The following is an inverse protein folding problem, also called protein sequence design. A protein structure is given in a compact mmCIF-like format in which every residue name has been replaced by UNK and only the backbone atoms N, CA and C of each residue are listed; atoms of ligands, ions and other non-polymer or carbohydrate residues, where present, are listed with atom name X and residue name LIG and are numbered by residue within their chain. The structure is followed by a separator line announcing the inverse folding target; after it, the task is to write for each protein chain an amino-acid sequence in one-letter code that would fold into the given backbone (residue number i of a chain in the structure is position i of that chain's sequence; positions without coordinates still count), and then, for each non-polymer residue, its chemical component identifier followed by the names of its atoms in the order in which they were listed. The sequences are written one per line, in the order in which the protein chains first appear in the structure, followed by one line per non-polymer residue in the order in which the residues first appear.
data_IF_242265670873
#
_entry.id   IF_242265670873
#
_cell.length_a   1.000
_cell.length_b   1.000
_cell.length_c   1.000
_cell.angle_alpha   90.00
_cell.angle_beta   90.00
_cell.angle_gamma   90.00
#
_symmetry.space_group_name_H-M   'P 1'
#
loop_
_entity.id
_entity.type
_entity.pdbx_description
1 polymer ?
#
# COMPACT_ATOMS: atom_id res chain seq x y z
N UNK A 1 -54.27 28.46 17.48
CA UNK A 1 -53.44 29.26 16.92
C UNK A 1 -52.55 29.59 18.15
N UNK A 2 -51.73 28.34 18.41
CA UNK A 2 -50.72 28.05 19.27
C UNK A 2 -50.24 26.68 18.85
N UNK A 3 -49.36 26.80 17.76
CA UNK A 3 -48.70 25.73 17.31
C UNK A 3 -47.55 25.98 16.46
N UNK A 4 -46.69 27.40 16.51
CA UNK A 4 -45.98 26.95 15.73
C UNK A 4 -44.62 28.32 16.12
N UNK A 5 -43.90 27.84 17.20
CA UNK A 5 -42.86 28.48 17.92
C UNK A 5 -42.01 27.62 18.72
N UNK A 6 -41.64 26.45 18.41
CA UNK A 6 -40.46 25.42 18.70
C UNK A 6 -39.44 24.73 17.98
N UNK A 7 -39.47 24.94 16.50
CA UNK A 7 -38.72 24.53 15.75
C UNK A 7 -37.39 25.73 15.14
N UNK A 8 -36.99 26.56 15.80
CA UNK A 8 -36.14 27.73 14.98
C UNK A 8 -34.66 27.67 16.07
N UNK A 9 -34.03 27.16 17.05
CA UNK A 9 -33.23 27.54 17.72
C UNK A 9 -32.63 26.02 17.24
N UNK A 10 -32.30 25.18 16.91
CA UNK A 10 -31.73 24.09 16.48
C UNK A 10 -30.68 24.32 15.53
N UNK A 11 -31.06 24.95 14.28
CA UNK A 11 -29.55 24.65 13.56
C UNK A 11 -28.97 26.20 13.13
N UNK A 12 -27.92 26.33 13.96
CA UNK A 12 -26.62 27.39 13.37
C UNK A 12 -25.76 27.40 14.59
N UNK A 13 -25.02 26.52 14.00
CA UNK A 13 -23.28 26.25 14.68
C UNK A 13 -22.21 26.54 13.24
N UNK A 14 -23.34 27.48 12.04
CA UNK A 14 -22.60 26.78 10.89
C UNK A 14 -21.65 27.92 10.58
N UNK A 15 -22.31 29.15 10.53
CA UNK A 15 -21.64 30.47 9.77
C UNK A 15 -20.11 30.79 10.48
N UNK A 16 -19.85 30.55 11.53
CA UNK A 16 -18.47 31.26 12.27
C UNK A 16 -17.14 29.73 12.30
N UNK A 17 -17.68 28.52 11.73
CA UNK A 17 -16.97 27.31 11.58
C UNK A 17 -16.58 27.89 9.95
N UNK A 18 -17.27 28.28 9.31
CA UNK A 18 -16.86 28.23 7.81
C UNK A 18 -16.66 29.28 7.13
N UNK A 19 -16.51 30.71 8.37
CA UNK A 19 -15.73 31.47 8.12
C UNK A 19 -14.10 31.29 8.68
N UNK A 20 -14.04 30.16 9.99
CA UNK A 20 -13.17 29.71 10.39
C UNK A 20 -11.69 29.20 9.44
N UNK A 21 -12.88 28.20 8.59
CA UNK A 21 -12.27 27.25 7.64
C UNK A 21 -12.07 28.02 6.53
N UNK A 22 -12.24 28.77 6.12
CA UNK A 22 -12.46 29.70 4.60
C UNK A 22 -11.16 30.63 5.13
N UNK A 23 -10.98 31.27 6.47
CA UNK A 23 -9.70 32.10 6.67
C UNK A 23 -8.62 31.36 6.78
N UNK A 24 -8.78 30.24 7.60
CA UNK A 24 -7.76 29.28 7.10
C UNK A 24 -7.22 28.74 5.60
N UNK A 25 -8.50 28.66 5.30
CA UNK A 25 -7.89 27.80 3.59
C UNK A 25 -7.16 29.26 2.62
N UNK A 26 -7.36 30.92 3.00
CA UNK A 26 -7.08 31.85 2.39
C UNK A 26 -5.46 32.14 2.95
N UNK A 27 -5.43 31.69 4.24
CA UNK A 27 -4.01 31.87 4.64
C UNK A 27 -2.92 30.40 4.33
N UNK A 28 -3.72 29.52 4.24
CA UNK A 28 -2.68 28.35 3.30
C UNK A 28 -2.05 28.55 1.82
N UNK A 29 -3.72 29.22 0.94
CA UNK A 29 -3.25 29.56 -0.30
C UNK A 29 -1.75 30.67 -0.59
N UNK A 30 -1.90 32.28 0.49
CA UNK A 30 -0.99 32.67 0.90
C UNK A 30 0.53 32.42 0.99
N UNK A 31 0.18 31.13 1.99
CA UNK A 31 1.70 30.79 2.19
C UNK A 31 1.87 30.10 1.13
N UNK A 32 1.46 29.37 0.41
CA UNK A 32 1.54 28.60 -1.07
C UNK A 32 2.00 29.62 -1.80
N UNK A 33 1.27 30.30 -2.28
CA UNK A 33 2.21 30.99 -3.16
C UNK A 33 3.32 31.85 -2.84
N UNK A 34 3.89 32.42 -1.42
CA UNK A 34 4.69 33.08 -0.78
C UNK A 34 6.28 31.71 -1.05
N UNK A 35 5.43 30.66 -0.60
CA UNK A 35 6.72 29.63 -0.85
C UNK A 35 6.92 28.92 -2.02
N UNK A 36 5.75 29.40 -3.43
CA UNK A 36 6.37 29.34 -4.49
C UNK A 36 7.09 30.69 -5.24
N UNK A 37 7.11 31.78 -4.72
CA UNK A 37 8.06 32.84 -5.28
C UNK A 37 9.15 32.80 -4.95
N UNK A 38 9.01 32.57 -3.66
CA UNK A 38 10.72 31.67 -2.74
C UNK A 38 11.52 30.78 -3.29
N UNK A 39 10.44 29.77 -3.76
CA UNK A 39 11.26 28.44 -4.92
C UNK A 39 12.15 29.30 -6.03
N UNK A 40 11.58 30.04 -6.92
CA UNK A 40 12.44 30.67 -7.63
C UNK A 40 13.69 31.54 -7.54
N UNK A 41 13.74 32.44 -6.00
CA UNK A 41 14.55 33.17 -5.63
C UNK A 41 15.70 32.25 -5.20
N UNK A 42 15.55 31.23 -4.40
CA UNK A 42 16.41 30.16 -3.99
C UNK A 42 17.07 29.13 -5.22
N UNK A 43 16.51 29.20 -6.32
CA UNK A 43 17.30 28.50 -7.42
C UNK A 43 18.56 29.12 -7.92
N UNK A 44 18.19 30.36 -7.65
CA UNK A 44 19.89 31.25 -7.77
C UNK A 44 20.36 31.70 -6.54
N UNK A 45 20.16 31.29 -5.62
CA UNK A 45 20.82 32.04 -4.46
C UNK A 45 21.38 30.44 -3.87
N UNK A 46 21.03 29.18 -4.29
CA UNK A 46 21.71 27.99 -3.95
C UNK A 46 22.66 27.92 -5.49
N UNK A 47 22.39 28.03 -6.27
CA UNK A 47 23.90 27.93 -6.97
C UNK A 47 24.69 28.76 -6.66
N UNK A 48 24.94 30.03 -6.21
CA UNK A 48 26.14 30.78 -5.46
C UNK A 48 26.62 30.13 -4.58
N UNK A 49 25.72 29.86 -3.39
CA UNK A 49 25.81 29.08 -2.16
C UNK A 49 26.66 27.76 -2.40
N UNK A 50 26.58 27.12 -3.50
CA UNK A 50 27.21 26.14 -3.77
C UNK A 50 28.67 26.13 -3.92
N UNK A 51 28.50 27.35 -5.25
CA UNK A 51 30.25 27.57 -5.86
C UNK A 51 31.01 28.00 -4.80
N UNK A 52 30.31 28.90 -3.23
CA UNK A 52 30.93 29.46 -2.13
C UNK A 52 31.88 28.41 -1.29
N UNK A 53 31.29 26.79 -1.51
CA UNK A 53 31.05 26.20 -0.15
C UNK A 53 32.33 25.37 -1.23
N UNK A 54 32.13 25.06 -2.24
CA UNK A 54 33.55 24.27 -3.21
C UNK A 54 33.92 24.82 -3.32
N UNK A 55 34.26 26.11 -3.43
CA UNK A 55 35.86 27.10 -3.16
C UNK A 55 36.43 26.92 -1.70
N UNK A 56 35.60 27.25 -0.59
CA UNK A 56 36.07 26.88 0.48
C UNK A 56 36.97 25.79 0.70
N UNK A 57 35.94 24.45 0.41
CA UNK A 57 36.62 23.34 0.38
C UNK A 57 37.96 22.68 -0.33
N UNK A 58 38.18 23.52 -1.31
CA UNK A 58 38.89 23.22 -1.69
C UNK A 58 40.42 24.13 -1.67
N UNK A 59 40.42 25.53 -0.51
CA UNK A 59 40.61 25.58 -0.23
C UNK A 59 41.35 25.29 0.94
N UNK A 60 40.29 24.42 2.02
CA UNK A 60 41.12 23.80 3.41
C UNK A 60 42.16 23.14 2.51
N UNK A 61 42.14 22.18 1.60
CA UNK A 61 42.44 20.89 0.97
C UNK A 61 43.77 21.66 0.68
N UNK A 62 44.05 22.44 0.28
CA UNK A 62 45.29 22.84 -0.49
C UNK A 62 46.01 23.99 0.37
N UNK A 63 45.58 24.71 1.59
CA UNK A 63 46.62 25.80 2.33
C UNK A 63 46.26 25.34 4.12
N UNK A 64 45.76 24.39 4.18
CA UNK A 64 45.96 23.72 5.53
C UNK A 64 45.85 24.83 6.36
N UNK A 65 44.81 25.61 6.78
CA UNK A 65 44.90 26.69 7.73
C UNK A 65 43.61 26.53 8.53
N UNK A 66 43.02 26.82 9.19
CA UNK A 66 41.91 26.24 10.08
C UNK A 66 41.37 27.84 10.55
N UNK A 67 40.39 28.13 9.44
CA UNK A 67 39.28 29.16 9.75
C UNK A 67 38.89 29.16 11.08
N UNK A 68 38.98 30.33 12.05
CA UNK A 68 38.03 30.52 13.02
C UNK A 68 37.06 31.44 12.72
N UNK A 69 35.81 31.21 12.51
CA UNK A 69 34.96 31.65 12.67
C UNK A 69 34.61 32.62 13.73
N UNK A 70 34.25 33.37 13.44
CA UNK A 70 34.32 34.70 14.73
C UNK A 70 32.63 35.29 14.83
N UNK A 71 31.86 34.99 15.63
CA UNK A 71 30.23 35.21 15.84
C UNK A 71 30.15 36.66 15.42
N UNK A 72 29.11 36.75 14.27
CA UNK A 72 28.64 38.02 14.26
C UNK A 72 26.92 38.24 14.84
N UNK A 73 27.35 38.69 15.74
CA UNK A 73 25.71 38.94 16.38
C UNK A 73 24.58 39.77 16.15
N UNK A 74 23.53 39.34 16.28
CA UNK A 74 22.20 39.91 16.43
C UNK A 74 21.27 40.76 14.97
N UNK A 75 20.21 39.83 15.11
CA UNK A 75 18.87 40.29 15.77
C UNK A 75 17.64 39.14 15.46
N UNK A 76 16.89 39.40 16.35
CA UNK A 76 15.82 38.24 16.67
C UNK A 76 14.60 38.32 14.95
N UNK A 77 14.74 37.04 14.97
CA UNK A 77 14.02 35.87 13.85
C UNK A 77 13.34 35.08 14.82
N UNK A 78 12.42 34.80 14.88
CA UNK A 78 11.36 33.75 15.21
C UNK A 78 11.48 32.79 15.44
N UNK A 79 12.65 32.19 16.36
CA UNK A 79 13.08 30.52 15.93
C UNK A 79 12.31 29.29 16.17
N UNK A 80 11.82 29.16 14.75
CA UNK A 80 11.27 27.78 14.29
C UNK A 80 12.15 26.80 14.58
N UNK A 81 12.35 26.16 15.67
CA UNK A 81 12.51 25.34 16.02
C UNK A 81 12.08 23.68 15.10
N UNK A 82 12.95 23.82 14.14
CA UNK A 82 12.45 22.38 13.10
C UNK A 82 13.44 21.21 14.27
N UNK A 83 12.33 20.23 14.84
CA UNK A 83 12.77 19.20 15.54
C UNK A 83 13.08 18.39 13.79
N UNK A 84 14.29 17.85 13.50
CA UNK A 84 15.18 17.09 13.02
C UNK A 84 14.58 15.74 14.01
N UNK A 85 13.94 15.19 14.02
CA UNK A 85 13.49 14.06 14.19
C UNK A 85 15.00 13.40 13.58
N UNK A 86 15.73 13.01 14.96
CA UNK A 86 16.91 12.37 14.41
C UNK A 86 16.41 11.21 14.25
N UNK A 87 16.00 10.21 13.11
CA UNK A 87 16.12 8.72 12.53
C UNK A 87 17.62 8.68 13.02
N UNK A 88 17.82 8.36 14.57
CA UNK A 88 18.47 7.67 14.93
C UNK A 88 19.07 6.00 15.07
N UNK A 89 19.61 5.31 14.59
CA UNK A 89 19.81 3.61 14.07
C UNK A 89 19.37 3.91 12.43
N UNK A 90 20.46 3.70 11.67
CA UNK A 90 20.71 3.28 10.74
C UNK A 90 20.88 2.20 10.90
N UNK A 91 19.57 0.99 10.77
CA UNK A 91 19.67 -0.05 10.72
C UNK A 91 20.29 -0.34 9.62
N UNK A 92 21.35 -0.87 9.11
CA UNK A 92 22.12 -0.73 7.76
C UNK A 92 20.66 -1.68 7.00
N UNK A 93 20.29 -0.72 6.24
CA UNK A 93 19.27 -0.98 5.17
C UNK A 93 19.77 -2.25 4.34
N UNK A 94 19.87 -3.52 4.34
CA UNK A 94 19.98 -4.52 3.94
C UNK A 94 19.85 -4.04 2.08
N UNK A 95 20.81 -3.95 1.63
CA UNK A 95 21.06 -3.82 0.51
C UNK A 95 20.74 -4.78 -0.70
N UNK A 96 19.43 -4.89 -1.50
CA UNK A 96 19.44 -6.23 -2.22
C UNK A 96 19.09 -5.60 -3.73
N UNK A 97 19.99 -7.04 -4.28
CA UNK A 97 20.46 -6.65 -5.20
C UNK A 97 19.43 -8.20 -6.24
N UNK A 98 18.26 -7.41 -6.36
CA UNK A 98 16.75 -8.46 -6.70
C UNK A 98 17.00 -9.39 -8.08
N UNK A 99 17.68 -8.84 -8.68
CA UNK A 99 17.77 -9.82 -10.38
C UNK A 99 18.84 -10.73 -9.64
N UNK A 100 19.53 -11.54 -8.80
CA UNK A 100 20.33 -12.34 -8.35
C UNK A 100 20.19 -13.17 -6.65
N UNK A 101 19.58 -11.96 -5.76
CA UNK A 101 19.38 -12.31 -4.64
C UNK A 101 18.48 -13.65 -4.69
N UNK A 102 18.63 -14.17 -3.65
CA UNK A 102 18.42 -15.80 -3.46
C UNK A 102 17.67 -15.75 -2.14
N UNK A 103 16.58 -16.63 -2.67
CA UNK A 103 15.64 -16.56 -1.15
C UNK A 103 15.57 -18.44 -0.79
N UNK A 104 15.23 -19.02 0.12
CA UNK A 104 15.20 -20.45 0.61
C UNK A 104 14.17 -20.37 -0.40
N UNK A 105 14.52 -22.35 -1.49
CA UNK A 105 13.39 -23.02 -1.92
C UNK A 105 12.51 -23.22 -0.76
N UNK A 106 12.43 -23.47 0.22
CA UNK A 106 11.38 -24.54 0.93
C UNK A 106 10.73 -23.32 1.85
N UNK A 107 9.62 -22.94 1.62
CA UNK A 107 8.61 -22.33 2.63
C UNK A 107 8.33 -22.67 4.03
N UNK A 108 8.63 -22.37 4.96
CA UNK A 108 8.02 -22.23 6.30
C UNK A 108 6.35 -21.84 6.63
N UNK A 109 5.42 -22.58 7.23
CA UNK A 109 4.43 -21.83 7.69
C UNK A 109 4.86 -20.90 9.12
N UNK A 110 4.21 -19.93 8.17
CA UNK A 110 4.10 -19.01 9.76
C UNK A 110 2.30 -18.41 10.15
N UNK A 111 1.59 -18.85 9.77
CA UNK A 111 0.07 -18.85 9.52
C UNK A 111 -0.95 -19.78 8.80
N UNK A 112 -1.92 -20.41 9.68
CA UNK A 112 -2.84 -21.29 9.14
C UNK A 112 -1.67 -22.97 9.53
N UNK A 113 -2.38 -24.14 8.70
CA UNK A 113 -1.97 -25.33 9.31
C UNK A 113 -0.63 -25.50 8.58
N UNK A 114 0.59 -26.32 8.83
CA UNK A 114 1.39 -26.51 7.96
C UNK A 114 1.00 -27.61 6.79
N UNK A 115 -0.03 -28.26 7.25
CA UNK A 115 -0.85 -29.20 6.52
C UNK A 115 -1.79 -28.84 4.94
N UNK A 116 -1.85 -27.12 5.15
CA UNK A 116 -2.62 -26.58 4.24
C UNK A 116 -4.03 -27.27 4.06
N UNK A 117 -4.76 -27.76 4.90
CA UNK A 117 -5.75 -27.82 5.29
C UNK A 117 -6.77 -26.59 5.69
N UNK A 118 -8.02 -26.32 5.09
CA UNK A 118 -8.36 -24.98 5.87
C UNK A 118 -9.62 -25.68 7.49
N UNK A 119 -9.34 -24.60 7.86
CA UNK A 119 -9.78 -24.61 9.77
C UNK A 119 -10.49 -23.50 9.79
N UNK A 120 -11.54 -23.33 10.55
CA UNK A 120 -12.69 -21.78 11.15
C UNK A 120 -11.47 -21.77 12.48
N UNK A 121 -10.81 -22.85 12.86
CA UNK A 121 -10.21 -22.23 14.47
C UNK A 121 -8.92 -21.07 14.22
N UNK A 122 -8.83 -20.80 15.60
CA UNK A 122 -7.68 -19.34 15.36
C UNK A 122 -6.05 -20.18 15.19
N UNK A 123 -6.21 -21.21 14.65
CA UNK A 123 -4.88 -22.25 14.43
C UNK A 123 -4.83 -22.19 12.95
N UNK A 124 -6.16 -21.94 12.22
CA UNK A 124 -6.04 -22.24 10.96
C UNK A 124 -6.65 -20.84 10.58
N UNK A 125 -6.39 -21.01 8.64
CA UNK A 125 -7.30 -20.30 8.01
C UNK A 125 -7.99 -20.74 7.13
N UNK A 126 -8.81 -20.15 6.58
CA UNK A 126 -9.31 -20.54 5.13
C UNK A 126 -9.72 -19.89 4.15
N UNK A 127 -8.46 -20.21 2.80
CA UNK A 127 -8.77 -18.87 1.44
C UNK A 127 -8.30 -18.20 2.45
N UNK A 128 -7.37 -17.78 2.71
CA UNK A 128 -6.54 -16.47 2.78
C UNK A 128 -6.23 -15.54 1.53
N UNK A 129 -6.52 -14.27 1.62
CA UNK A 129 -6.51 -13.15 0.36
C UNK A 129 -5.14 -12.43 0.35
N UNK A 130 -5.01 -11.53 1.55
CA UNK A 130 -4.12 -10.72 1.75
C UNK A 130 -3.29 -11.17 3.29
N UNK A 131 -2.34 -10.19 3.10
CA UNK A 131 -1.61 -10.18 4.27
C UNK A 131 -0.93 -8.55 4.36
N UNK A 132 -0.56 -8.03 5.79
CA UNK A 132 -0.05 -7.48 6.12
C UNK A 132 1.14 -7.47 6.98
N UNK A 133 2.38 -7.36 6.51
CA UNK A 133 3.64 -7.50 7.31
C UNK A 133 4.40 -6.45 8.07
N UNK A 134 4.45 -6.28 9.28
CA UNK A 134 5.18 -5.38 10.06
C UNK A 134 6.94 -5.71 9.94
N UNK A 135 7.88 -4.64 10.03
CA UNK A 135 8.88 -5.34 10.23
C UNK A 135 9.84 -6.29 11.25
N UNK A 136 8.92 -6.62 11.96
CA UNK A 136 9.23 -7.70 13.33
C UNK A 136 8.77 -8.78 12.81
N UNK A 137 8.25 -9.12 11.59
CA UNK A 137 8.18 -10.54 11.22
C UNK A 137 6.30 -10.98 11.61
N UNK A 138 5.62 -9.78 12.71
CA UNK A 138 4.24 -10.03 12.80
C UNK A 138 3.41 -9.73 11.48
N UNK A 139 1.80 -10.33 11.55
CA UNK A 139 1.14 -10.05 10.39
C UNK A 139 -0.03 -10.02 10.52
N UNK A 140 -1.00 -9.43 9.85
CA UNK A 140 -2.21 -9.39 9.71
C UNK A 140 -2.44 -10.33 8.58
N UNK A 141 -3.83 -11.07 8.35
CA UNK A 141 -4.17 -12.05 7.50
C UNK A 141 -5.50 -11.74 7.23
N UNK A 142 -6.07 -11.68 5.75
CA UNK A 142 -7.27 -11.16 5.53
C UNK A 142 -8.03 -13.01 5.73
N UNK A 143 -8.47 -13.68 6.37
CA UNK A 143 -8.71 -14.72 6.52
C UNK A 143 -10.34 -15.04 6.09
N UNK A 144 -10.07 -15.01 4.59
CA UNK A 144 -11.23 -14.63 3.63
C UNK A 144 -12.73 -15.36 4.04
N UNK A 145 -12.67 -16.85 3.72
CA UNK A 145 -14.23 -17.62 4.35
C UNK A 145 -14.34 -17.70 5.78
N UNK A 146 -13.38 -17.21 6.78
CA UNK A 146 -13.94 -17.21 7.46
C UNK A 146 -14.15 -16.16 8.55
N UNK A 147 -14.41 -15.01 7.49
CA UNK A 147 -14.84 -13.35 7.45
C UNK A 147 -14.35 -12.99 9.18
N UNK A 148 -12.88 -12.34 8.89
CA UNK A 148 -12.69 -11.81 9.95
C UNK A 148 -10.58 -11.40 9.11
N UNK A 149 -10.42 -10.39 10.07
CA UNK A 149 -9.04 -10.75 10.10
C UNK A 149 -8.28 -11.20 11.29
N UNK A 150 -6.99 -11.63 10.92
CA UNK A 150 -6.17 -12.26 12.61
C UNK A 150 -4.85 -12.05 12.61
N UNK A 151 -4.02 -11.61 13.43
CA UNK A 151 -2.63 -11.83 13.93
C UNK A 151 -2.42 -12.80 14.01
N UNK A 152 -0.91 -12.39 13.27
CA UNK A 152 0.32 -13.56 14.15
C UNK A 152 1.24 -13.23 14.57
N UNK A 153 1.86 -13.35 15.95
CA UNK A 153 3.16 -13.08 16.02
C UNK A 153 4.20 -13.73 15.52
N UNK A 154 5.56 -13.08 15.62
CA UNK A 154 6.25 -14.42 14.60
C UNK A 154 6.03 -15.68 16.20
N UNK A 155 6.72 -16.71 15.49
CA UNK A 155 6.50 -18.16 15.93
C UNK A 155 5.17 -18.54 17.13
N UNK A 156 4.03 -17.95 16.45
CA UNK A 156 2.77 -17.98 17.06
C UNK A 156 1.98 -19.57 16.64
N UNK A 157 1.44 -20.03 17.18
CA UNK A 157 0.56 -21.46 16.69
C UNK A 157 -0.93 -21.09 16.97
N UNK A 158 -1.43 -19.91 17.15
CA UNK A 158 -2.60 -19.67 16.41
C UNK A 158 -2.98 -18.32 16.23
N UNK A 159 -3.38 -17.44 15.36
CA UNK A 159 -3.73 -15.98 15.45
C UNK A 159 -4.46 -15.79 16.48
N UNK A 160 -4.48 -13.88 16.62
CA UNK A 160 -6.03 -13.10 17.72
C UNK A 160 -6.55 -12.45 16.48
N UNK A 161 -7.79 -12.61 16.71
CA UNK A 161 -8.83 -12.16 16.40
C UNK A 161 -8.70 -11.05 16.33
N UNK A 162 -8.31 -9.70 15.08
CA UNK A 162 -8.48 -8.01 15.55
C UNK A 162 -9.62 -7.33 14.70
N UNK A 163 -10.50 -8.26 13.64
CA UNK A 163 -11.33 -7.79 13.12
C UNK A 163 -12.50 -8.52 12.62
N UNK A 164 -13.78 -8.35 12.29
CA UNK A 164 -14.67 -9.04 11.78
C UNK A 164 -14.91 -10.08 13.09
N UNK A 165 -15.88 -10.51 13.42
CA UNK A 165 -16.13 -12.43 14.14
C UNK A 165 -16.01 -13.05 13.80
N UNK A 166 -15.79 -13.85 12.64
CA UNK A 166 -15.90 -14.79 11.74
C UNK A 166 -17.61 -15.50 11.48
N UNK A 167 -18.47 -14.59 11.33
CA UNK A 167 -19.60 -14.68 11.16
C UNK A 167 -19.97 -13.79 9.95
N UNK A 168 -20.20 -14.59 8.86
CA UNK A 168 -20.97 -13.31 7.84
C UNK A 168 -22.02 -12.60 7.68
N UNK A 169 -22.10 -11.17 7.42
CA UNK A 169 -22.38 -10.11 7.29
C UNK A 169 -22.50 -9.03 6.99
N UNK A 170 -22.97 -7.67 7.44
CA UNK A 170 -23.15 -6.41 7.06
C UNK A 170 -22.96 -5.64 8.54
N UNK A 171 -22.86 -5.55 9.49
CA UNK A 171 -23.11 -4.67 10.24
C UNK A 171 -21.23 -4.12 10.50
N UNK A 172 -21.27 -3.27 11.33
CA UNK A 172 -20.41 -2.40 11.58
C UNK A 172 -18.86 -3.36 12.11
N UNK A 173 -19.42 -4.59 13.17
CA UNK A 173 -18.75 -5.31 13.72
C UNK A 173 -18.53 -6.93 12.41
N UNK A 174 -18.83 -7.15 11.56
CA UNK A 174 -18.85 -7.74 10.79
C UNK A 174 -18.01 -7.93 9.28
N UNK A 175 -17.95 -8.77 8.55
CA UNK A 175 -17.27 -8.52 7.45
C UNK A 175 -17.82 -10.03 6.70
N UNK A 176 -17.81 -9.60 5.47
CA UNK A 176 -18.38 -10.49 4.25
C UNK A 176 -16.77 -10.40 3.01
N UNK A 177 -16.38 -11.90 3.44
CA UNK A 177 -15.42 -12.26 2.38
C UNK A 177 -13.86 -10.82 2.68
N UNK A 178 -13.23 -10.72 3.93
CA UNK A 178 -11.91 -9.69 3.43
C UNK A 178 -11.22 -10.18 2.62
N UNK A 179 -11.03 -9.42 1.90
CA UNK A 179 -10.33 -9.32 0.59
C UNK A 179 -8.36 -9.08 0.49
N UNK A 180 -8.33 -7.44 1.27
CA UNK A 180 -7.21 -6.66 1.33
C UNK A 180 -7.12 -5.87 2.16
N UNK A 181 -5.73 -5.30 2.67
CA UNK A 181 -5.71 -5.03 3.82
C UNK A 181 -4.45 -3.37 3.47
N UNK A 182 -4.82 -2.38 4.22
CA UNK A 182 -3.99 -1.17 4.48
C UNK A 182 -3.75 -0.94 5.65
N UNK A 183 -2.63 -0.40 5.83
CA UNK A 183 -2.29 0.05 7.67
C UNK A 183 -2.41 2.05 7.26
N UNK A 184 -2.62 3.17 8.28
CA UNK A 184 -2.34 4.06 8.12
C UNK A 184 -2.81 4.69 9.76
N UNK A 185 -2.08 5.43 10.17
CA UNK A 185 -1.66 5.70 11.54
C UNK A 185 -2.79 5.10 12.89
N UNK A 186 -2.21 3.68 12.87
CA UNK A 186 -2.76 2.62 13.75
C UNK A 186 -4.35 2.11 13.26
N UNK A 187 -4.94 2.31 12.20
CA UNK A 187 -6.19 2.37 11.70
C UNK A 187 -6.12 1.30 10.38
N UNK A 188 -6.39 -0.05 10.69
CA UNK A 188 -6.52 -0.89 9.82
C UNK A 188 -7.72 -0.89 8.74
N UNK A 189 -7.49 -0.48 7.43
CA UNK A 189 -8.18 -0.40 6.34
C UNK A 189 -8.58 -2.11 5.39
N UNK A 190 -10.06 -1.84 5.33
CA UNK A 190 -10.64 -3.43 5.43
C UNK A 190 -11.18 -3.79 4.08
N UNK A 191 -10.62 -4.15 2.87
CA UNK A 191 -11.94 -4.56 1.45
C UNK A 191 -12.82 -5.37 2.50
N UNK A 192 -14.06 -5.02 2.63
CA UNK A 192 -15.30 -6.27 2.69
C UNK A 192 -15.99 -6.46 1.38
N UNK A 193 -15.70 -7.23 1.15
CA UNK A 193 -16.10 -7.44 -0.54
C UNK A 193 -16.92 -7.74 -0.94
N UNK A 194 -17.82 -8.74 -0.17
CA UNK A 194 -19.33 -8.95 -0.81
C UNK A 194 -20.08 -8.19 0.18
N UNK A 195 -19.61 -7.29 0.89
CA UNK A 195 -20.65 -5.84 1.16
C UNK A 195 -20.11 -4.61 0.07
N UNK A 196 -19.22 -4.47 -0.55
CA UNK A 196 -18.68 -3.60 -1.59
C UNK A 196 -18.90 -2.14 -0.79
N UNK A 197 -17.95 -2.99 0.01
CA UNK A 197 -17.18 -1.22 1.07
C UNK A 197 -16.48 -1.12 1.56
N UNK A 198 -15.29 -0.19 1.92
CA UNK A 198 -14.07 -0.32 2.40
C UNK A 198 -14.50 0.26 4.29
N UNK A 199 -13.94 -0.58 5.05
CA UNK A 199 -13.96 0.06 6.28
C UNK A 199 -12.58 0.02 6.98
N UNK A 200 -12.58 0.64 7.70
CA UNK A 200 -11.48 1.35 8.87
C UNK A 200 -11.82 0.46 10.36
N UNK A 201 -10.93 -0.43 10.77
CA UNK A 201 -11.03 -0.98 11.85
C UNK A 201 -9.81 0.21 13.26
N UNK A 202 -10.08 0.65 14.81
CA UNK A 202 -9.05 0.88 14.49
C UNK A 202 -8.21 -0.11 15.68
N UNK A 203 -6.60 0.13 15.43
CA UNK A 203 -5.93 -1.17 15.74
C UNK A 203 -5.59 -1.30 17.62
N UNK A 204 -6.00 -0.38 18.40
CA UNK A 204 -5.80 -0.12 19.29
C UNK A 204 -6.72 -0.41 20.05
N UNK A 205 -7.82 -0.97 19.94
CA UNK A 205 -9.19 -0.97 20.67
C UNK A 205 -8.72 -2.12 21.52
N UNK A 206 -9.38 -2.16 22.90
CA UNK A 206 -9.42 -2.93 24.08
C UNK A 206 -10.50 -4.02 23.60
N UNK A 207 -11.43 -3.58 22.49
CA UNK A 207 -12.73 -4.62 22.28
C UNK A 207 -12.28 -5.95 21.30
N UNK A 208 -12.93 -7.12 21.46
CA UNK A 208 -12.58 -8.10 21.11
C UNK A 208 -13.19 -8.23 19.74
N UNK A 209 -14.00 -6.91 19.34
CA UNK A 209 -14.75 -7.44 18.08
C UNK A 209 -14.96 -5.42 17.84
N UNK A 210 -13.72 -4.98 17.12
CA UNK A 210 -14.23 -3.34 17.61
C UNK A 210 -15.23 -2.94 16.55
N UNK A 211 -15.86 -1.74 16.61
CA UNK A 211 -16.64 -1.43 15.54
C UNK A 211 -16.01 -0.35 14.36
N UNK A 212 -16.22 -0.64 13.12
CA UNK A 212 -15.75 -0.12 11.91
C UNK A 212 -16.42 0.81 11.54
N UNK A 213 -15.62 1.76 10.70
CA UNK A 213 -16.23 2.87 10.18
C UNK A 213 -16.02 2.74 8.49
N UNK A 214 -17.65 2.76 7.84
CA UNK A 214 -17.16 2.81 6.43
C UNK A 214 -16.90 3.93 6.23
N UNK A 215 -15.99 3.91 5.32
CA UNK A 215 -14.91 5.19 4.43
C UNK A 215 -15.47 5.34 2.90
N UNK A 216 -15.48 4.00 2.07
CA UNK A 216 -15.70 3.82 1.16
C UNK A 216 -17.23 2.59 0.80
N UNK A 217 -18.13 3.22 -0.35
CA UNK A 217 -18.67 2.46 -0.70
C UNK A 217 -20.07 2.16 -0.27
N UNK A 218 -20.22 3.51 0.22
CA UNK A 218 -21.76 4.27 1.42
C UNK A 218 -23.20 4.12 0.08
N UNK A 219 -22.57 4.04 -1.16
CA UNK A 219 -23.75 3.94 -1.93
C UNK A 219 -24.57 2.90 -2.42
N UNK A 220 -23.16 1.92 -1.87
CA UNK A 220 -23.75 0.28 -2.52
C UNK A 220 -22.69 -0.20 -3.44
N UNK A 221 -23.32 -1.69 -4.00
CA UNK A 221 -22.48 -1.70 -5.19
C UNK A 221 -23.00 -1.11 -6.68
N UNK A 222 -21.68 -0.90 -7.92
CA UNK A 222 -22.15 -0.53 -9.02
C UNK A 222 -20.85 0.33 -9.12
N UNK A 223 -20.76 0.90 -10.95
CA UNK A 223 -19.71 1.46 -11.67
C UNK A 223 -19.40 2.84 -11.32
N UNK A 224 -19.95 3.70 -11.01
CA UNK A 224 -20.13 5.01 -10.87
C UNK A 224 -19.03 5.25 -9.94
N UNK A 225 -18.22 6.78 -9.52
CA UNK A 225 -17.17 7.17 -9.41
C UNK A 225 -17.42 6.82 -7.84
N UNK A 226 -18.56 6.83 -6.88
CA UNK A 226 -18.15 6.44 -5.76
C UNK A 226 -19.19 5.19 -5.42
N UNK A 227 -19.34 4.37 -5.75
CA UNK A 227 -19.49 3.08 -6.25
C UNK A 227 -18.40 2.06 -6.36
N UNK A 228 -18.13 0.98 -5.32
CA UNK A 228 -17.21 -0.07 -6.16
C UNK A 228 -18.05 -1.20 -6.29
N UNK A 229 -16.82 -2.57 -6.95
CA UNK A 229 -17.50 -3.59 -7.30
C UNK A 229 -16.06 -4.49 -7.23
N UNK A 230 -16.36 -5.36 -5.62
CA UNK A 230 -14.95 -6.27 -5.45
C UNK A 230 -13.44 -5.62 -5.64
N UNK A 231 -13.47 -4.90 -4.33
CA UNK A 231 -11.83 -4.41 -4.45
C UNK A 231 -11.09 -5.67 -3.64
N UNK A 232 -10.08 -5.78 -4.42
CA UNK A 232 -9.00 -7.04 -4.33
C UNK A 232 -7.81 -6.71 -3.85
N UNK A 233 -6.99 -5.41 -4.22
CA UNK A 233 -5.58 -4.57 -3.18
C UNK A 233 -6.15 -3.80 -3.07
N UNK A 234 -5.92 -3.06 -1.77
CA UNK A 234 -5.23 -1.78 -1.28
C UNK A 234 -4.28 -1.23 -1.27
N UNK A 235 -3.64 0.15 -0.85
CA UNK A 235 -2.40 1.01 -0.88
C UNK A 235 -2.58 2.31 -0.50
N UNK A 236 -2.10 2.46 0.88
CA UNK A 236 -1.38 3.71 1.40
C UNK A 236 -0.24 4.29 1.24
N UNK A 237 -0.34 5.43 0.27
CA UNK A 237 0.87 5.96 -0.02
C UNK A 237 2.08 6.24 1.41
N UNK A 238 3.05 6.23 1.17
CA UNK A 238 3.93 7.08 2.63
C UNK A 238 4.34 8.24 2.16
N UNK A 239 4.20 8.72 0.76
CA UNK A 239 4.71 10.20 1.09
C UNK A 239 2.85 11.37 0.92
N UNK A 240 2.05 10.70 0.47
CA UNK A 240 0.92 10.79 0.62
C UNK A 240 -0.32 10.14 1.39
N UNK A 241 0.05 10.06 2.44
CA UNK A 241 -1.23 9.05 3.20
C UNK A 241 -2.63 9.23 2.94
N UNK A 242 -2.72 10.66 3.30
CA UNK A 242 -4.38 10.93 2.98
C UNK A 242 -5.20 9.79 1.98
N UNK A 243 -4.35 9.34 0.82
CA UNK A 243 -4.46 8.53 -0.82
C UNK A 243 -5.27 7.15 -0.11
N UNK A 244 -5.80 6.63 -0.96
CA UNK A 244 -5.91 5.24 -0.60
C UNK A 244 -6.35 4.45 -2.51
N UNK A 245 -5.28 4.31 -2.89
CA UNK A 245 -5.60 3.29 -4.00
C UNK A 245 -6.06 2.23 -4.03
N UNK A 246 -6.74 1.62 -4.66
CA UNK A 246 -8.11 0.62 -4.90
C UNK A 246 -8.37 0.09 -6.28
N UNK A 247 -7.68 -1.24 -6.32
CA UNK A 247 -8.10 -2.11 -7.74
C UNK A 247 -9.65 -2.62 -7.11
N UNK A 248 -10.59 -1.95 -7.83
CA UNK A 248 -11.86 -1.96 -8.44
C UNK A 248 -12.10 -2.81 -9.31
N UNK A 249 -11.50 -4.28 -8.85
CA UNK A 249 -11.74 -5.13 -10.10
C UNK A 249 -12.96 -6.12 -11.14
N UNK A 250 -14.13 -5.77 -10.48
CA UNK A 250 -15.17 -6.27 -11.20
C UNK A 250 -15.57 -5.08 -12.39
N UNK A 251 -15.18 -3.78 -11.63
CA UNK A 251 -15.56 -2.39 -12.92
C UNK A 251 -14.03 -2.21 -12.95
N UNK A 252 -13.44 -3.12 -13.22
CA UNK A 252 -12.36 -3.25 -14.59
C UNK A 252 -11.25 -1.87 -14.65
N UNK A 253 -11.06 -1.41 -13.18
CA UNK A 253 -10.21 -0.07 -13.21
C UNK A 253 -9.57 0.17 -11.71
N UNK A 254 -8.83 1.27 -11.41
CA UNK A 254 -8.08 1.65 -10.31
C UNK A 254 -8.72 2.66 -10.36
N UNK A 255 -9.17 3.35 -8.62
CA UNK A 255 -9.89 4.01 -8.17
C UNK A 255 -8.65 4.60 -7.18
N UNK A 256 -8.35 5.66 -6.73
CA UNK A 256 -8.28 6.52 -5.77
C UNK A 256 -9.30 7.59 -5.05
N UNK A 257 -8.86 6.91 -3.63
CA UNK A 257 -10.08 8.01 -2.74
C UNK A 257 -9.20 9.10 -1.70
N UNK A 258 -9.36 10.49 -1.77
CA UNK A 258 -8.31 10.94 -0.64
C UNK A 258 -9.51 11.46 0.37
N UNK A 259 -8.75 11.06 2.05
CA UNK A 259 -9.60 11.05 2.84
C UNK A 259 -9.68 12.60 2.94
N UNK A 260 -8.75 13.16 2.97
CA UNK A 260 -8.93 14.56 3.61
C UNK A 260 -10.27 15.68 2.60
N UNK A 261 -10.24 15.21 1.24
CA UNK A 261 -11.29 15.80 0.64
C UNK A 261 -12.44 14.86 0.56
N UNK A 262 -12.72 13.53 0.94
CA UNK A 262 -13.72 12.82 0.84
C UNK A 262 -14.05 12.31 -0.22
N UNK A 263 -13.31 12.54 -2.00
CA UNK A 263 -13.29 12.84 -2.90
C UNK A 263 -12.72 11.05 -3.34
N UNK A 264 -13.28 10.71 -4.67
CA UNK A 264 -12.96 9.65 -4.93
C UNK A 264 -12.58 9.82 -6.75
N UNK A 265 -11.76 9.55 -7.58
CA UNK A 265 -11.24 9.56 -8.92
C UNK A 265 -10.41 8.55 -9.45
N UNK A 266 -10.84 8.08 -10.94
CA UNK A 266 -9.93 7.41 -11.66
C UNK A 266 -8.51 7.69 -12.26
N UNK A 267 -7.93 6.21 -11.64
CA UNK A 267 -6.40 6.63 -12.26
C UNK A 267 -6.13 5.45 -13.11
N UNK A 268 -6.60 4.34 -13.50
CA UNK A 268 -6.02 3.19 -14.70
C UNK A 268 -7.35 2.57 -15.12
N UNK A 269 -7.49 2.23 -16.29
CA UNK A 269 -9.02 1.62 -16.67
C UNK A 269 -10.37 2.39 -17.20
N UNK A 270 -11.15 1.70 -17.75
CA UNK A 270 -12.39 2.44 -18.36
C UNK A 270 -13.41 1.91 -17.09
N UNK A 271 -14.52 2.70 -16.56
CA UNK A 271 -15.20 1.95 -15.62
C UNK A 271 -15.99 1.04 -16.18
N UNK A 272 -16.77 -0.08 -15.63
CA UNK A 272 -17.42 -1.04 -16.36
C UNK A 272 -17.15 -1.35 -17.53
N UNK A 273 -16.13 -1.31 -18.33
CA UNK A 273 -15.74 -1.85 -19.97
C UNK A 273 -14.25 -2.46 -19.75
N UNK A 274 -14.60 -3.69 -19.92
CA UNK A 274 -12.71 -4.59 -20.12
C UNK A 274 -12.34 -3.96 -21.37
N UNK A 275 -10.86 -4.68 -21.23
CA UNK A 275 -10.38 -5.09 -22.31
C UNK A 275 -8.83 -4.52 -22.53
N UNK A 276 -8.45 -5.11 -23.99
CA UNK A 276 -6.67 -5.02 -24.33
C UNK A 276 -6.15 -4.39 -24.56
N UNK A 277 -7.05 -3.34 -24.71
CA UNK A 277 -5.66 -2.01 -25.19
C UNK A 277 -4.89 -1.39 -24.12
N UNK A 278 -4.42 -0.70 -24.30
CA UNK A 278 -2.97 -0.57 -23.22
C UNK A 278 -3.91 0.38 -22.10
N UNK A 279 -4.82 1.07 -22.36
CA UNK A 279 -5.17 2.03 -21.18
C UNK A 279 -6.64 0.93 -20.85
N UNK A 280 -7.02 0.52 -21.02
CA UNK A 280 -7.96 -0.66 -20.49
C UNK A 280 -7.43 -2.08 -19.79
N UNK A 281 -8.36 -2.11 -19.14
CA UNK A 281 -8.04 -3.66 -17.96
C UNK A 281 -9.19 -4.42 -18.07
N UNK A 282 -8.55 -5.66 -17.45
CA UNK A 282 -9.79 -6.74 -17.29
C UNK A 282 -9.02 -7.36 -16.03
N UNK A 283 -10.39 -7.22 -15.06
CA UNK A 283 -10.28 -7.57 -13.30
C UNK A 283 -8.87 -7.44 -12.74
N UNK A 284 -8.31 -6.43 -12.91
CA UNK A 284 -7.00 -6.13 -12.19
C UNK A 284 -7.01 -6.35 -10.46
N UNK A 285 -6.40 -7.39 -9.81
CA UNK A 285 -6.01 -7.97 -9.22
C UNK A 285 -5.31 -7.16 -8.14
N UNK A 286 -4.24 -6.96 -8.26
CA UNK A 286 -3.08 -6.83 -7.41
C UNK A 286 -2.71 -5.40 -7.64
N UNK A 287 -2.04 -4.38 -7.15
CA UNK A 287 -1.63 -2.89 -7.66
C UNK A 287 -0.10 -2.48 -6.73
N UNK A 288 0.93 -2.22 -7.54
CA UNK A 288 2.00 -1.15 -6.65
C UNK A 288 2.28 -0.20 -7.03
N UNK A 289 3.10 0.54 -6.09
CA UNK A 289 3.32 1.57 -6.85
C UNK A 289 4.21 2.28 -6.41
N UNK A 290 4.99 3.21 -7.58
CA UNK A 290 6.46 3.65 -7.09
C UNK A 290 6.05 5.14 -6.98
N UNK A 291 6.10 5.48 -6.11
CA UNK A 291 5.91 7.13 -5.68
C UNK A 291 7.57 7.45 -5.97
N UNK A 292 8.28 7.41 -6.37
CA UNK A 292 9.48 7.83 -6.79
C UNK A 292 9.55 7.97 -7.91
N UNK A 293 8.29 7.73 -9.02
CA UNK A 293 8.38 7.96 -10.26
C UNK A 293 7.28 8.09 -11.02
N UNK A 294 6.18 8.09 -10.04
CA UNK A 294 4.71 8.46 -9.71
C UNK A 294 4.00 7.39 -10.72
N UNK A 295 4.53 6.03 -10.34
CA UNK A 295 3.92 4.92 -11.83
C UNK A 295 3.20 3.69 -11.01
N UNK A 296 1.94 3.49 -11.47
CA UNK A 296 1.40 2.68 -10.68
C UNK A 296 1.57 1.15 -11.88
N UNK A 297 1.60 0.24 -10.77
CA UNK A 297 1.85 -1.35 -11.89
C UNK A 297 0.76 -2.06 -11.51
N UNK A 298 -0.21 -2.97 -12.37
CA UNK A 298 -1.31 -3.30 -11.87
C UNK A 298 -1.09 -4.96 -13.28
N UNK A 299 -1.03 -5.43 -11.75
CA UNK A 299 -1.69 -6.83 -12.56
C UNK A 299 -2.94 -7.23 -12.88
N UNK A 300 -3.08 -7.04 -14.62
CA UNK A 300 -3.96 -6.91 -15.13
C UNK A 300 -4.09 -8.62 -15.29
N UNK A 301 -4.65 -9.28 -14.22
CA UNK A 301 -5.59 -10.29 -14.26
C UNK A 301 -5.55 -11.33 -15.81
N UNK A 302 -6.84 -11.03 -15.71
CA UNK A 302 -7.10 -11.70 -17.09
C UNK A 302 -6.93 -11.54 -18.14
N UNK A 303 -6.08 -10.12 -18.50
CA UNK A 303 -5.06 -10.06 -19.84
C UNK A 303 -3.52 -10.68 -19.60
N UNK A 304 -3.23 -11.30 -18.59
CA UNK A 304 -1.77 -12.23 -17.98
C UNK A 304 -0.86 -11.63 -18.48
N UNK A 305 -0.68 -10.22 -17.87
CA UNK A 305 -0.02 -9.33 -18.23
C UNK A 305 0.22 -8.20 -16.64
N UNK A 306 1.56 -7.53 -16.54
CA UNK A 306 1.05 -6.35 -15.75
C UNK A 306 1.85 -5.09 -16.65
N UNK A 307 0.83 -3.96 -16.40
CA UNK A 307 0.45 -2.95 -16.86
C UNK A 307 1.35 -1.76 -16.31
N UNK A 308 2.37 -0.87 -16.70
CA UNK A 308 2.39 0.66 -16.12
C UNK A 308 1.85 1.56 -16.13
N UNK A 309 1.29 2.15 -15.73
CA UNK A 309 0.84 3.87 -15.45
C UNK A 309 1.32 4.93 -14.83
N UNK A 310 1.82 6.17 -15.71
CA UNK A 310 1.79 7.41 -15.27
C UNK A 310 0.69 7.76 -14.55
N UNK A 311 0.64 7.97 -13.26
CA UNK A 311 -0.51 8.74 -12.56
C UNK A 311 -0.77 9.92 -12.80
N UNK A 312 0.59 10.69 -13.77
CA UNK A 312 0.49 12.15 -13.63
C UNK A 312 -0.08 12.35 -15.47
N UNK A 313 -0.05 11.39 -16.18
CA UNK A 313 -0.26 11.29 -17.68
C UNK A 313 -1.10 10.38 -18.47
N UNK A 314 -2.51 10.68 -17.89
CA UNK A 314 -3.80 9.99 -18.32
C UNK A 314 -3.76 8.80 -19.26
N UNK A 315 -2.68 9.67 -20.45
CA UNK A 315 -2.94 8.19 -21.65
C UNK A 315 -1.83 7.65 -21.41
N UNK A 316 -0.86 7.37 -21.21
CA UNK A 316 0.93 6.79 -20.63
C UNK A 316 0.73 5.28 -19.85
N UNK A 317 0.70 4.35 -20.44
CA UNK A 317 0.78 3.19 -20.23
C UNK A 317 1.67 2.13 -20.73
N UNK A 318 2.06 1.20 -20.31
CA UNK A 318 2.82 0.04 -21.38
C UNK A 318 2.90 -1.34 -20.18
N UNK A 319 2.83 -2.08 -21.00
CA UNK A 319 2.77 -3.64 -20.63
C UNK A 319 4.21 -3.70 -20.38
N UNK A 320 4.72 -4.52 -19.09
CA UNK A 320 6.02 -4.46 -18.63
C UNK A 320 6.59 -5.62 -18.08
N UNK A 321 5.42 -6.84 -18.13
CA UNK A 321 5.53 -8.10 -17.88
C UNK A 321 4.42 -8.98 -18.38
N UNK A 322 4.63 -9.83 -19.14
CA UNK A 322 3.36 -10.85 -19.67
C UNK A 322 3.88 -11.64 -20.45
N UNK A 323 3.33 -11.01 -22.01
CA UNK A 323 3.86 -11.65 -23.18
C UNK A 323 4.42 -13.49 -23.25
N UNK A 324 2.55 -13.94 -22.88
CA UNK A 324 2.53 -15.32 -22.88
C UNK A 324 3.39 -16.11 -21.65
N UNK A 325 4.17 -15.36 -20.95
CA UNK A 325 4.87 -15.69 -19.50
C UNK A 325 4.04 -16.23 -18.57
N UNK A 326 2.99 -15.41 -18.24
CA UNK A 326 2.18 -14.95 -16.72
C UNK A 326 0.65 -15.62 -17.02
N UNK A 327 -0.13 -16.42 -15.55
CA UNK A 327 -0.83 -16.76 -16.26
C UNK A 327 -2.11 -16.34 -14.48
N UNK A 328 -2.86 -15.40 -14.91
CA UNK A 328 -3.41 -14.46 -14.57
C UNK A 328 -2.71 -14.33 -12.75
N UNK A 329 -1.70 -13.13 -13.06
CA UNK A 329 -1.24 -12.74 -11.74
C UNK A 329 -2.14 -12.08 -11.21
N UNK A 330 -1.89 -12.40 -9.87
CA UNK A 330 -2.50 -11.98 -8.78
C UNK A 330 -1.97 -10.53 -7.59
N UNK A 331 -0.89 -10.46 -7.85
CA UNK A 331 0.19 -10.13 -7.18
C UNK A 331 1.42 -8.84 -7.92
N UNK A 332 1.41 -7.85 -8.11
CA UNK A 332 2.62 -7.27 -7.96
C UNK A 332 3.13 -6.08 -7.05
N UNK A 333 4.47 -6.52 -6.30
CA UNK A 333 4.96 -5.61 -5.78
C UNK A 333 6.92 -5.31 -6.64
N UNK A 334 6.84 -4.07 -6.33
CA UNK A 334 8.03 -3.72 -6.56
C UNK A 334 9.39 -4.02 -5.41
N UNK A 335 10.70 -3.96 -5.77
CA UNK A 335 11.40 -3.81 -5.03
C UNK A 335 12.22 -2.02 -4.86
N UNK A 336 12.94 -1.79 -3.48
CA UNK A 336 13.21 -0.76 -3.48
C UNK A 336 13.53 0.14 -4.40
N UNK A 337 14.08 -0.45 -5.15
CA UNK A 337 15.09 0.23 -6.69
C UNK A 337 13.61 0.82 -7.87
N UNK A 338 12.41 0.07 -7.69
CA UNK A 338 11.43 0.38 -8.91
C UNK A 338 11.79 -0.62 -10.02
N UNK A 339 13.03 -0.97 -9.90
CA UNK A 339 13.55 -1.78 -11.55
C UNK A 339 13.23 -3.24 -11.21
N UNK A 340 13.02 -4.16 -10.27
CA UNK A 340 12.25 -5.12 -10.43
C UNK A 340 11.15 -5.35 -9.61
N UNK A 341 10.30 -6.54 -10.19
CA UNK A 341 8.97 -6.65 -10.08
C UNK A 341 8.93 -8.03 -9.21
N UNK A 342 7.79 -8.30 -8.18
CA UNK A 342 8.03 -9.39 -7.67
C UNK A 342 6.26 -9.77 -7.64
N UNK A 343 6.39 -10.85 -8.44
CA UNK A 343 4.98 -11.24 -9.39
C UNK A 343 4.20 -12.85 -9.02
N UNK A 344 3.29 -12.69 -8.07
CA UNK A 344 2.60 -13.87 -7.81
C UNK A 344 1.74 -13.86 -8.85
N UNK A 345 2.22 -15.09 -9.85
CA UNK A 345 2.18 -15.86 -11.11
C UNK A 345 1.00 -17.17 -10.69
N UNK A 346 -0.41 -16.75 -10.74
CA UNK A 346 -1.06 -17.08 -9.85
C UNK A 346 -1.23 -18.57 -10.04
N UNK A 347 -1.96 -18.78 -11.17
CA UNK A 347 -2.40 -20.25 -11.91
C UNK A 347 -1.11 -21.46 -12.64
N UNK A 348 0.18 -20.33 -12.56
CA UNK A 348 1.14 -21.25 -12.28
C UNK A 348 1.95 -21.39 -11.20
N UNK A 349 1.53 -21.37 -9.94
CA UNK A 349 1.25 -21.92 -8.61
C UNK A 349 3.08 -21.49 -8.58
N UNK A 350 3.43 -20.50 -8.82
CA UNK A 350 4.81 -19.70 -8.27
C UNK A 350 5.04 -18.21 -8.01
N UNK A 351 6.20 -17.57 -7.45
CA UNK A 351 6.42 -16.39 -7.68
C UNK A 351 7.34 -15.97 -8.45
N UNK A 352 7.72 -14.92 -8.88
CA UNK A 352 8.57 -14.18 -10.27
C UNK A 352 9.23 -13.63 -9.14
N UNK A 353 10.53 -13.16 -9.87
CA UNK A 353 11.20 -11.85 -10.09
C UNK A 353 11.31 -11.50 -11.56
N UNK A 354 10.77 -10.51 -12.02
CA UNK A 354 10.87 -10.17 -13.15
C UNK A 354 11.42 -8.74 -13.02
N UNK A 355 12.87 -8.33 -13.89
CA UNK A 355 13.22 -6.98 -14.08
C UNK A 355 12.75 -6.81 -15.25
N UNK A 356 12.29 -5.38 -15.17
CA UNK A 356 12.78 -4.16 -16.36
C UNK A 356 13.08 -4.64 -16.82
N UNK A 357 12.31 -4.61 -18.45
CA UNK A 357 13.07 -4.68 -20.16
C UNK A 357 13.51 -6.32 -20.29
N UNK A 358 13.60 -7.31 -19.44
CA UNK A 358 13.41 -8.76 -19.55
C UNK A 358 12.01 -9.02 -20.37
N UNK A 359 12.72 -10.25 -20.85
CA UNK A 359 11.16 -10.95 -21.31
C UNK A 359 10.55 -12.16 -20.21
N UNK A 360 11.08 -12.85 -19.42
CA UNK A 360 11.20 -13.54 -19.12
C UNK A 360 11.43 -12.95 -17.09
N UNK A 361 10.71 -13.77 -16.66
CA UNK A 361 10.93 -13.50 -14.90
C UNK A 361 11.69 -15.01 -14.61
N UNK A 362 12.75 -14.58 -13.12
CA UNK A 362 13.02 -15.88 -12.58
C UNK A 362 11.88 -16.44 -11.86
N UNK A 363 11.76 -17.74 -11.02
CA UNK A 363 11.17 -18.21 -10.39
C UNK A 363 11.79 -18.30 -8.87
N UNK A 364 11.30 -17.94 -7.76
CA UNK A 364 11.80 -17.58 -6.46
C UNK A 364 11.26 -18.45 -5.55
N UNK A 365 9.71 -18.68 -5.40
CA UNK A 365 9.68 -19.54 -4.49
C UNK A 365 8.32 -20.75 -5.47
N UNK A 366 7.87 -21.61 -5.12
CA UNK A 366 7.21 -22.50 -6.04
C UNK A 366 7.78 -23.29 -6.99
N UNK A 367 6.90 -24.51 -7.36
CA UNK A 367 7.64 -25.67 -8.61
C UNK A 367 7.21 -25.73 -10.09
N UNK A 368 6.24 -24.22 -10.05
CA UNK A 368 4.92 -24.79 -11.16
C UNK A 368 4.34 -25.60 -11.11
N UNK A 369 4.02 -26.92 -10.12
CA UNK A 369 3.24 -27.26 -9.79
C UNK A 369 2.55 -27.09 -8.48
N UNK A 370 0.69 -27.34 -8.61
CA UNK A 370 0.20 -27.10 -7.36
C UNK A 370 0.16 -28.28 -6.12
N UNK A 371 0.68 -27.80 -5.22
CA UNK A 371 0.53 -28.86 -3.85
C UNK A 371 0.40 -28.42 -2.35
N UNK A 372 1.34 -28.90 -1.70
CA UNK A 372 0.87 -28.34 -0.43
C UNK A 372 2.33 -28.53 0.94
N UNK A 373 3.31 -29.12 -0.10
CA UNK A 373 4.43 -29.64 0.17
C UNK A 373 5.03 -27.69 0.50
N UNK A 374 6.48 -28.34 1.66
CA UNK A 374 7.50 -26.88 1.72
C UNK A 374 7.83 -26.03 0.20
N UNK A 375 8.17 -26.73 -0.74
CA UNK A 375 8.44 -26.45 -1.82
C UNK A 375 7.28 -25.70 -3.22
N UNK A 376 6.30 -26.26 -2.84
CA UNK A 376 5.32 -26.13 -3.57
C UNK A 376 4.29 -24.41 -2.75
N UNK A 377 3.68 -23.98 -4.14
CA UNK A 377 2.03 -23.19 -3.53
C UNK A 377 0.66 -23.90 -4.51
N UNK A 378 -0.27 -23.31 -3.91
CA UNK A 378 -1.48 -23.74 -4.10
C UNK A 378 -1.82 -22.43 -4.63
N UNK A 379 -2.01 -21.65 -5.84
CA UNK A 379 -2.61 -20.34 -5.98
C UNK A 379 -2.40 -19.43 -4.88
N UNK A 380 -1.15 -18.99 -5.40
CA UNK A 380 -0.72 -17.87 -4.60
C UNK A 380 -0.99 -16.33 -5.40
N UNK A 381 -1.82 -15.73 -3.96
CA UNK A 381 -2.26 -14.23 -4.22
C UNK A 381 -1.53 -13.06 -4.08
N UNK A 382 -1.25 -13.33 -2.76
CA UNK A 382 -0.57 -12.17 -2.50
C UNK A 382 1.10 -12.36 -1.62
N UNK A 383 1.23 -11.66 -2.01
CA UNK A 383 3.23 -11.55 -1.43
C UNK A 383 3.51 -10.28 -1.05
N UNK A 384 4.47 -10.65 0.46
CA UNK A 384 4.86 -9.17 0.83
C UNK A 384 6.47 -9.57 1.38
N UNK A 385 6.70 -8.38 2.18
CA UNK A 385 8.49 -8.35 2.49
C UNK A 385 8.50 -7.95 4.09
N UNK A 386 9.01 -8.53 4.80
CA UNK A 386 9.29 -8.25 6.03
C UNK A 386 11.00 -6.98 5.93
N UNK A 387 11.40 -6.52 6.85
CA UNK A 387 12.57 -5.82 7.00
C UNK A 387 13.96 -6.36 6.74
N UNK A 388 13.76 -7.54 6.59
CA UNK A 388 14.81 -8.58 6.22
C UNK A 388 14.69 -8.77 5.24
N UNK A 389 13.83 -8.44 4.23
CA UNK A 389 13.55 -8.65 2.59
C UNK A 389 13.27 -10.79 2.82
N UNK A 390 12.54 -10.73 3.98
CA UNK A 390 12.06 -12.56 3.65
C UNK A 390 10.39 -12.41 2.93
N UNK A 391 10.58 -13.38 1.98
CA UNK A 391 9.45 -13.26 1.04
C UNK A 391 8.24 -14.17 1.70
N UNK A 392 7.21 -12.90 2.10
CA UNK A 392 5.72 -13.45 2.61
C UNK A 392 4.70 -13.95 1.43
N UNK A 393 4.17 -15.30 1.42
CA UNK A 393 3.59 -15.51 -0.03
C UNK A 393 1.87 -16.59 1.17
N UNK A 394 1.42 -15.74 0.63
CA UNK A 394 -0.13 -15.99 0.92
C UNK A 394 -0.93 -17.36 0.02
N UNK A 395 -0.78 -18.74 0.31
CA UNK A 395 -0.67 -19.60 -0.68
C UNK A 395 -2.21 -20.25 -0.14
N UNK A 396 -3.05 -19.58 -0.83
CA UNK A 396 -4.64 -19.38 -0.58
C UNK A 396 -5.36 -20.62 -0.73
N UNK A 397 -4.80 -21.76 -1.47
CA UNK A 397 -5.77 -22.72 -1.48
C UNK A 397 -5.30 -23.92 -1.09
N UNK A 398 -3.65 -23.59 -0.13
CA UNK A 398 -3.64 -24.81 1.05
C UNK A 398 -3.59 -23.91 2.31
N UNK A 399 -4.73 -22.41 2.10
CA UNK A 399 -4.97 -22.09 3.57
C UNK A 399 -4.09 -21.73 4.76
N UNK A 400 -2.99 -21.14 3.99
CA UNK A 400 -1.53 -21.26 5.11
C UNK A 400 -0.93 -19.78 4.53
N UNK A 401 -0.24 -19.01 5.18
CA UNK A 401 1.00 -18.13 4.86
C UNK A 401 2.26 -19.22 4.96
N UNK A 402 3.28 -19.31 3.98
CA UNK A 402 4.64 -19.42 3.69
C UNK A 402 5.40 -18.48 3.92
N UNK A 403 6.62 -18.46 4.67
CA UNK A 403 7.87 -17.55 4.97
C UNK A 403 8.67 -18.36 3.83
N UNK A 404 9.53 -17.27 2.91
CA UNK A 404 10.78 -18.12 2.14
C UNK A 404 11.72 -17.01 3.05
N UNK A 405 12.68 -17.46 3.44
CA UNK A 405 13.74 -16.56 4.04
C UNK A 405 15.22 -16.57 2.93
N UNK A 406 15.65 -15.02 3.05
CA UNK A 406 16.51 -14.33 2.33
C UNK A 406 17.75 -15.25 2.92
N UNK A 407 18.29 -15.65 1.77
CA UNK A 407 19.25 -16.26 1.81
C UNK A 407 20.97 -15.63 1.88
N UNK A 408 20.76 -15.09 -0.13
CA UNK A 408 21.51 -13.81 -0.38
C UNK A 408 20.72 -12.76 -0.73
N UNK A 409 21.46 -11.57 -0.70
CA UNK A 409 20.95 -10.50 -1.16
C UNK A 409 21.44 -10.21 -2.69
N UNK A 410 21.88 -11.02 -3.34
CA UNK A 410 22.54 -11.36 -4.53
C UNK A 410 23.67 -10.01 -4.70
N UNK A 411 24.20 -8.78 -3.68
CA UNK A 411 25.10 -8.11 -3.71
C UNK A 411 26.85 -9.14 -3.62
#
# INVERSE_FOLDING_TARGET
MIWIRDRADQIHPTLDSLRYTYSQHQQRVAIQQDLYQHRTNWKVIGSFISFTIFVMLLFTTVVGIPIILTEVRKRSVCSVTYHWVQYSTLNSSIHLCTATALWNSKGVTVAGLASGLPSTSLAGLQFPHDIYVYGNGTILVADYNNNRITKWDPNATAGILIAGTGSYGSSNILLAKPTALAIRDKQLYVSDLENYRIQIFPLHSNASSPEAVTVIGRYGQGSDINQIDQVTNLIVPTLYPSLLYMADSKNHRILVWDAETDTTRLVAGESGTFGFNPMQLYNPIGIALDEKTNSLYIADTFNNRVQKYDINERNSSMTVAGWGHLNHPYAVQLDPSGTNMFIADTFNHRILVWTNGTRQGRVIAGDNTPGNNAFQLNNPTQIRFDSNYNLYVVDTNNSRIQRFDLISNGC
#
